data_IF_894462709713
#
_entry.id   IF_894462709713
#
_cell.length_a   1.000
_cell.length_b   1.000
_cell.length_c   1.000
_cell.angle_alpha   90.00
_cell.angle_beta   90.00
_cell.angle_gamma   90.00
#
_symmetry.space_group_name_H-M   'P 1'
#
loop_
_entity.id
_entity.type
_entity.pdbx_description
1 polymer ?
#
# COMPACT_ATOMS: atom_id res chain seq x y z
N UNK A 1 18.16 22.41 7.00
CA UNK A 1 17.85 23.45 6.13
C UNK A 1 16.71 24.96 6.74
N UNK A 2 15.21 24.05 6.77
CA UNK A 2 14.32 24.38 6.82
C UNK A 2 14.19 24.87 8.57
N UNK A 3 14.48 24.14 9.72
CA UNK A 3 14.77 24.60 11.13
C UNK A 3 15.69 25.76 11.73
N UNK A 4 16.73 25.53 10.79
CA UNK A 4 17.75 26.62 10.92
C UNK A 4 17.48 27.76 10.73
N UNK A 5 16.25 28.26 9.19
CA UNK A 5 16.08 29.10 8.95
C UNK A 5 14.71 30.03 9.69
N UNK A 6 13.77 29.09 10.11
CA UNK A 6 12.85 29.23 11.34
C UNK A 6 13.38 30.18 12.58
N UNK A 7 14.51 29.16 12.67
CA UNK A 7 15.07 29.97 14.20
C UNK A 7 16.31 31.08 14.21
N UNK A 8 16.30 31.39 13.06
CA UNK A 8 16.98 32.62 12.35
C UNK A 8 16.13 33.46 12.07
N UNK A 9 14.82 33.30 11.69
CA UNK A 9 13.65 34.35 11.40
C UNK A 9 13.30 34.65 12.96
N UNK A 10 13.11 33.61 13.71
CA UNK A 10 12.39 33.39 14.77
C UNK A 10 13.34 34.64 16.21
N UNK A 11 14.49 33.99 15.91
CA UNK A 11 15.67 35.20 16.97
C UNK A 11 15.72 36.97 16.01
N UNK A 12 15.43 37.09 15.01
CA UNK A 12 15.55 37.92 13.77
C UNK A 12 14.46 38.93 14.41
N UNK A 13 13.18 38.21 14.49
CA UNK A 13 11.63 38.98 15.01
C UNK A 13 11.83 39.25 16.55
N UNK A 14 12.66 38.72 17.54
CA UNK A 14 12.48 38.58 18.73
C UNK A 14 13.08 40.01 19.17
N UNK A 15 14.60 39.88 18.44
CA UNK A 15 15.72 41.17 18.50
C UNK A 15 14.88 42.53 17.81
N UNK A 16 14.49 42.77 16.77
CA UNK A 16 13.71 43.93 16.07
C UNK A 16 12.52 44.18 17.09
N UNK A 17 11.45 43.35 17.15
CA UNK A 17 10.17 43.53 17.91
C UNK A 17 9.99 43.74 19.27
N UNK A 18 11.27 43.40 20.30
CA UNK A 18 11.24 43.77 21.69
C UNK A 18 10.94 44.87 22.04
N UNK A 19 10.49 44.94 23.07
CA UNK A 19 9.53 45.92 24.07
C UNK A 19 10.40 47.22 24.38
N UNK A 20 11.33 47.11 24.22
CA UNK A 20 12.53 48.61 24.39
C UNK A 20 12.79 49.47 23.21
N UNK A 21 12.53 48.65 22.19
CA UNK A 21 12.76 49.17 20.67
C UNK A 21 11.31 49.05 19.72
N UNK A 22 10.34 48.22 20.38
CA UNK A 22 9.03 48.21 19.86
C UNK A 22 8.00 48.53 20.97
N UNK A 23 7.62 49.91 22.13
CA UNK A 23 6.72 49.68 23.12
C UNK A 23 5.77 49.46 22.29
N UNK A 24 5.06 49.74 21.38
CA UNK A 24 3.76 50.05 20.83
C UNK A 24 4.07 49.05 19.75
N UNK A 25 2.67 47.86 20.13
CA UNK A 25 2.64 46.78 18.79
C UNK A 25 1.84 47.57 17.87
N UNK A 26 1.67 46.83 16.68
CA UNK A 26 0.88 47.96 15.36
C UNK A 26 0.43 46.32 14.82
N UNK A 27 -0.96 46.77 15.43
CA UNK A 27 -1.83 45.73 14.58
C UNK A 27 -2.95 45.38 13.61
N UNK A 28 -2.09 46.44 12.64
CA UNK A 28 -2.85 46.67 11.57
C UNK A 28 -2.43 45.90 10.52
N UNK A 29 -1.77 44.84 10.29
CA UNK A 29 -0.87 44.24 9.97
C UNK A 29 -0.28 44.94 8.36
N UNK A 30 -0.62 43.80 7.13
CA UNK A 30 0.19 44.62 6.13
C UNK A 30 -1.32 45.83 5.60
N UNK A 31 -0.82 47.01 5.22
CA UNK A 31 -1.55 48.16 4.91
C UNK A 31 -1.55 47.85 3.16
N UNK A 32 -0.47 47.56 2.63
CA UNK A 32 -0.76 47.52 1.32
C UNK A 32 -2.16 46.98 0.98
N UNK A 33 -2.72 47.27 0.23
CA UNK A 33 -3.54 46.71 -0.33
C UNK A 33 -3.22 45.43 -1.77
N UNK A 34 -2.08 46.14 -2.72
CA UNK A 34 -1.64 45.90 -3.46
C UNK A 34 -0.99 44.45 -3.48
N UNK A 35 0.11 44.77 -2.16
CA UNK A 35 0.82 43.92 -1.67
C UNK A 35 0.06 42.59 -0.93
N UNK A 36 -1.36 42.73 -0.30
CA UNK A 36 -2.04 42.09 -0.04
C UNK A 36 -2.57 41.00 -1.18
N UNK A 37 -3.15 41.76 -2.38
CA UNK A 37 -3.81 40.83 -3.05
C UNK A 37 -2.66 40.26 -3.95
N UNK A 38 -1.57 40.56 -4.35
CA UNK A 38 -0.59 39.77 -4.68
C UNK A 38 -0.33 38.40 -4.40
N UNK A 39 -0.15 38.31 -2.37
CA UNK A 39 0.06 37.51 -1.82
C UNK A 39 -1.02 36.55 -1.91
N UNK A 40 -2.36 36.91 -1.67
CA UNK A 40 -3.74 36.26 -1.49
C UNK A 40 -3.55 35.46 -3.04
N UNK A 41 -3.47 35.91 -4.27
CA UNK A 41 -3.72 35.48 -5.30
C UNK A 41 -2.59 34.83 -6.05
N UNK A 42 -1.48 34.98 -5.25
CA UNK A 42 -0.11 34.67 -5.99
C UNK A 42 0.22 32.70 -4.79
N UNK A 43 -0.26 33.16 -4.11
CA UNK A 43 -0.79 31.53 -2.80
C UNK A 43 -1.82 30.48 -3.63
N UNK A 44 -2.93 31.35 -4.22
CA UNK A 44 -3.87 30.63 -4.81
C UNK A 44 -3.47 30.14 -6.25
N UNK A 45 -2.97 31.07 -7.25
CA UNK A 45 -2.29 30.40 -8.10
C UNK A 45 -1.20 28.87 -8.35
N UNK A 46 -0.28 29.62 -7.16
CA UNK A 46 0.44 28.53 -7.03
C UNK A 46 0.04 27.02 -6.51
N UNK A 47 -0.72 27.25 -5.64
CA UNK A 47 -1.86 25.84 -5.19
C UNK A 47 -2.48 25.04 -5.94
N UNK A 48 -3.04 26.16 -6.96
CA UNK A 48 -3.68 25.63 -8.91
C UNK A 48 -2.96 25.01 -9.64
N UNK A 49 -2.02 25.50 -9.12
CA UNK A 49 -0.74 25.02 -10.42
C UNK A 49 -0.17 23.24 -10.20
N UNK A 50 -0.11 23.42 -8.27
CA UNK A 50 0.62 22.33 -7.91
C UNK A 50 -0.34 21.15 -7.84
N UNK A 51 -1.99 21.39 -7.47
CA UNK A 51 -3.25 20.26 -7.58
C UNK A 51 -3.15 20.03 -9.04
N UNK A 52 -3.25 21.00 -9.90
CA UNK A 52 -3.65 20.33 -11.65
C UNK A 52 -2.67 19.68 -12.07
N UNK A 53 -1.50 20.45 -12.23
CA UNK A 53 -0.17 20.00 -12.89
C UNK A 53 0.37 18.65 -12.01
N UNK A 54 0.24 18.49 -11.12
CA UNK A 54 1.24 17.84 -9.64
C UNK A 54 0.02 16.43 -9.39
N UNK A 55 -0.52 17.19 -8.41
CA UNK A 55 -1.20 16.57 -7.53
C UNK A 55 -1.91 15.16 -8.40
N UNK A 56 -2.80 16.01 -8.91
CA UNK A 56 -4.30 15.17 -9.78
C UNK A 56 -3.43 14.48 -10.92
N UNK A 57 -2.52 14.47 -11.25
CA UNK A 57 -2.14 13.53 -11.96
C UNK A 57 -1.31 12.33 -11.80
N UNK A 58 -0.89 12.78 -10.42
CA UNK A 58 -0.08 11.53 -9.80
C UNK A 58 -0.60 10.55 -8.98
N UNK A 59 -2.11 11.52 -8.43
CA UNK A 59 -3.06 10.74 -8.18
C UNK A 59 -3.94 9.62 -8.89
N UNK A 60 -4.17 10.41 -10.07
CA UNK A 60 -4.65 9.52 -11.45
C UNK A 60 -3.86 8.20 -12.02
N UNK A 61 -2.76 8.53 -11.37
CA UNK A 61 -1.66 7.04 -11.95
C UNK A 61 -1.91 6.11 -10.75
N UNK A 62 -2.13 6.39 -9.27
CA UNK A 62 -2.53 5.59 -8.28
C UNK A 62 -3.78 5.42 -8.25
N UNK A 63 -4.65 5.49 -9.01
CA UNK A 63 -6.06 5.13 -8.64
C UNK A 63 -6.30 4.72 -10.26
N UNK A 64 -5.80 5.30 -10.90
CA UNK A 64 -6.05 4.37 -12.67
C UNK A 64 -6.63 2.52 -12.75
N UNK A 65 -7.98 2.60 -12.76
CA UNK A 65 -8.77 2.03 -12.79
C UNK A 65 -8.58 0.88 -14.15
N UNK A 66 -7.91 1.49 -15.24
CA UNK A 66 -7.61 1.27 -16.55
C UNK A 66 -6.21 -0.01 -16.51
N UNK A 67 -5.69 0.53 -15.19
CA UNK A 67 -4.26 0.12 -15.18
C UNK A 67 -4.74 -1.21 -14.33
N UNK A 68 -5.44 -0.87 -13.63
CA UNK A 68 -6.28 -2.21 -12.62
C UNK A 68 -6.43 -3.26 -13.41
N UNK A 69 -7.52 -3.29 -14.52
CA UNK A 69 -8.34 -3.72 -15.31
C UNK A 69 -7.09 -4.77 -16.42
N UNK A 70 -5.83 -4.05 -16.77
CA UNK A 70 -4.97 -3.82 -17.60
C UNK A 70 -3.91 -5.25 -16.79
N UNK A 71 -3.73 -5.09 -15.35
CA UNK A 71 -3.11 -6.07 -14.57
C UNK A 71 -3.92 -7.47 -14.03
N UNK A 72 -5.27 -7.54 -14.16
CA UNK A 72 -6.13 -8.14 -14.09
C UNK A 72 -6.46 -9.17 -14.96
N UNK A 73 -6.19 -8.81 -16.29
CA UNK A 73 -6.41 -9.33 -17.91
C UNK A 73 -5.23 -10.15 -17.68
N UNK A 74 -4.34 -9.35 -17.65
CA UNK A 74 -2.67 -10.14 -17.76
C UNK A 74 -2.24 -11.38 -17.02
N UNK A 75 -2.97 -11.13 -15.11
CA UNK A 75 -3.46 -12.02 -14.75
C UNK A 75 -3.53 -13.42 -14.66
N UNK A 76 -4.83 -13.41 -15.69
CA UNK A 76 -5.71 -14.17 -16.33
C UNK A 76 -5.36 -14.98 -17.25
N UNK A 77 -4.64 -14.42 -18.19
CA UNK A 77 -3.87 -15.03 -19.13
C UNK A 77 -2.98 -15.94 -19.08
N UNK A 78 -2.11 -15.87 -17.56
CA UNK A 78 -1.37 -16.91 -17.11
C UNK A 78 0.31 -15.65 -17.09
N UNK A 79 1.02 -17.00 -16.76
CA UNK A 79 2.52 -16.39 -16.02
C UNK A 79 3.38 -15.14 -17.14
N UNK A 80 3.33 -14.14 -16.49
CA UNK A 80 4.62 -13.16 -16.12
C UNK A 80 3.89 -12.10 -16.46
N UNK A 81 2.56 -11.53 -16.63
CA UNK A 81 2.35 -9.76 -17.09
C UNK A 81 1.90 -9.44 -15.70
N UNK A 82 1.31 -10.22 -15.15
CA UNK A 82 0.43 -9.18 -13.74
C UNK A 82 0.19 -10.55 -12.80
N UNK A 83 -0.01 -9.76 -11.70
CA UNK A 83 -0.62 -10.55 -10.30
C UNK A 83 -1.47 -9.65 -9.93
N UNK A 84 -3.11 -10.62 -9.93
CA UNK A 84 -4.15 -9.57 -8.77
C UNK A 84 -4.11 -11.02 -7.53
N UNK A 85 -3.77 -10.14 -6.07
CA UNK A 85 -4.17 -10.44 -5.44
C UNK A 85 -5.06 -10.13 -4.25
N UNK A 86 -5.82 -10.86 -3.80
CA UNK A 86 -6.94 -10.41 -3.00
C UNK A 86 -6.42 -10.47 -1.30
N UNK A 87 -6.39 -9.56 -0.69
CA UNK A 87 -5.95 -9.15 0.79
C UNK A 87 -7.16 -9.46 1.85
N UNK A 88 -7.46 -9.98 2.54
CA UNK A 88 -8.57 -9.86 3.76
C UNK A 88 -8.04 -9.72 4.93
N UNK A 89 -8.18 -8.50 5.63
CA UNK A 89 -7.93 -7.97 7.05
C UNK A 89 -8.94 -8.14 7.87
N UNK A 90 -8.41 -9.29 8.82
CA UNK A 90 -9.53 -9.53 10.39
C UNK A 90 -7.99 -8.86 11.03
N UNK A 91 -9.12 -9.16 12.22
CA UNK A 91 -8.49 -8.75 14.07
C UNK A 91 -8.18 -10.45 14.29
N UNK A 92 -6.41 -10.68 14.41
CA UNK A 92 -5.73 -9.39 14.08
C UNK A 92 -4.66 -9.63 13.30
N UNK A 93 -5.02 -9.85 11.91
CA UNK A 93 -4.14 -10.68 11.05
C UNK A 93 -4.77 -10.61 9.51
N UNK A 94 -3.37 -10.86 8.60
CA UNK A 94 -3.67 -10.37 7.34
C UNK A 94 -3.74 -11.54 6.49
N UNK A 95 -4.62 -11.86 5.39
CA UNK A 95 -4.78 -13.16 4.55
C UNK A 95 -4.80 -12.54 3.11
N UNK A 96 -4.07 -13.35 2.66
CA UNK A 96 -4.24 -13.45 0.95
C UNK A 96 -4.56 -14.45 0.24
N UNK A 97 -5.33 -14.47 -0.98
CA UNK A 97 -5.44 -14.79 -1.92
C UNK A 97 -5.46 -14.93 -3.09
N UNK A 98 -4.59 -15.88 -3.97
CA UNK A 98 -4.06 -15.91 -5.33
C UNK A 98 -5.20 -16.64 -6.24
N UNK A 99 -5.06 -16.10 -6.98
CA UNK A 99 -6.03 -17.78 -8.49
C UNK A 99 -4.76 -18.07 -8.47
N UNK A 100 -5.25 -19.10 -8.42
CA UNK A 100 -4.04 -20.76 -8.86
C UNK A 100 -3.74 -20.37 -10.40
N UNK A 101 -3.34 -21.96 -11.05
CA UNK A 101 -2.83 -21.90 -12.14
C UNK A 101 -4.22 -21.70 -13.05
N UNK A 102 -5.36 -21.92 -13.43
CA UNK A 102 -6.27 -21.15 -13.78
C UNK A 102 -6.27 -19.49 -13.95
N UNK A 103 -6.36 -19.27 -13.41
CA UNK A 103 -5.97 -17.18 -13.25
C UNK A 103 -7.21 -16.60 -13.11
N UNK A 104 -8.33 -17.80 -11.92
CA UNK A 104 -9.40 -17.41 -11.93
C UNK A 104 -9.57 -17.62 -10.13
N UNK A 105 -10.61 -16.81 -9.69
CA UNK A 105 -10.51 -16.93 -8.47
C UNK A 105 -12.11 -17.48 -8.44
N UNK A 106 -12.64 -18.74 -7.85
CA UNK A 106 -13.35 -19.28 -7.11
C UNK A 106 -14.21 -18.38 -6.43
N UNK A 107 -15.73 -18.74 -6.59
CA UNK A 107 -17.10 -17.98 -5.90
C UNK A 107 -16.54 -17.87 -4.53
N UNK A 108 -16.86 -16.61 -4.05
CA UNK A 108 -16.78 -16.58 -2.42
C UNK A 108 -18.74 -16.61 -2.59
N UNK A 109 -19.34 -16.90 -1.14
CA UNK A 109 -20.45 -17.17 -0.37
C UNK A 109 -19.76 -16.90 1.55
N UNK A 110 -20.99 -15.61 1.60
CA UNK A 110 -20.51 -15.21 2.85
C UNK A 110 -20.88 -16.27 4.05
N UNK A 111 -21.64 -17.33 3.40
CA UNK A 111 -22.18 -18.29 4.62
C UNK A 111 -21.30 -19.42 4.67
N UNK A 112 -20.34 -19.68 3.86
CA UNK A 112 -18.95 -20.59 3.95
C UNK A 112 -17.91 -19.56 4.74
N UNK A 113 -18.18 -18.25 5.18
CA UNK A 113 -16.61 -17.92 5.20
C UNK A 113 -16.95 -18.14 6.92
N UNK A 114 -15.79 -18.05 7.71
CA UNK A 114 -15.05 -18.20 8.78
C UNK A 114 -13.69 -17.82 9.04
N UNK A 115 -13.55 -17.58 10.50
CA UNK A 115 -12.42 -16.84 10.96
C UNK A 115 -11.37 -17.53 10.85
N UNK A 116 -11.35 -18.86 10.92
CA UNK A 116 -10.11 -19.24 11.31
C UNK A 116 -10.01 -20.60 9.92
N UNK A 117 -10.51 -21.38 8.93
CA UNK A 117 -9.74 -21.83 8.13
C UNK A 117 -10.44 -21.38 7.01
N UNK A 118 -11.22 -20.82 7.27
CA UNK A 118 -11.93 -20.44 5.48
C UNK A 118 -12.22 -18.90 5.50
N UNK A 119 -11.34 -18.25 5.99
CA UNK A 119 -11.91 -16.50 5.54
C UNK A 119 -12.26 -16.31 4.54
N UNK A 120 -12.05 -16.17 3.52
CA UNK A 120 -12.37 -15.83 1.98
C UNK A 120 -13.75 -16.30 1.51
N UNK A 121 -14.34 -17.49 2.20
CA UNK A 121 -15.56 -18.36 2.22
C UNK A 121 -15.71 -19.12 0.44
N UNK A 122 -14.95 -19.54 0.71
CA UNK A 122 -14.50 -20.66 -0.53
C UNK A 122 -16.13 -21.85 -0.02
N UNK A 123 -16.40 -22.11 -1.47
CA UNK A 123 -17.33 -23.67 -1.44
C UNK A 123 -16.85 -24.76 -1.36
N UNK A 124 -17.01 -25.20 0.12
CA UNK A 124 -15.63 -26.28 0.22
C UNK A 124 -16.41 -27.44 -0.42
N UNK A 125 -17.26 -27.74 -1.31
CA UNK A 125 -17.62 -28.74 -1.90
C UNK A 125 -17.43 -28.78 -3.47
N UNK A 126 -16.71 -27.96 -3.57
CA UNK A 126 -16.07 -27.55 -5.31
C UNK A 126 -14.97 -28.26 -5.01
N UNK A 127 -14.88 -29.47 -5.90
CA UNK A 127 -13.59 -30.30 -6.08
C UNK A 127 -12.17 -30.02 -6.82
N UNK A 128 -12.23 -28.70 -7.79
CA UNK A 128 -11.80 -27.99 -8.76
C UNK A 128 -11.34 -26.00 -7.82
N UNK A 129 -10.97 -26.54 -6.81
CA UNK A 129 -10.27 -24.97 -6.09
C UNK A 129 -8.87 -25.11 -6.14
N UNK A 130 -8.65 -24.65 -6.82
CA UNK A 130 -6.84 -24.63 -6.98
C UNK A 130 -6.50 -23.00 -6.70
N UNK A 131 -7.21 -22.35 -5.79
CA UNK A 131 -6.99 -21.19 -5.34
C UNK A 131 -5.66 -21.23 -3.66
N UNK A 132 -4.97 -20.39 -4.25
CA UNK A 132 -3.78 -20.47 -3.32
C UNK A 132 -4.19 -19.24 -1.76
N UNK A 133 -4.53 -19.73 -0.74
CA UNK A 133 -4.80 -18.87 0.70
C UNK A 133 -3.71 -19.19 1.49
N UNK A 134 -3.14 -17.55 1.69
CA UNK A 134 -1.99 -17.64 2.96
C UNK A 134 -3.54 -16.80 4.07
N UNK A 135 -3.22 -18.10 4.84
CA UNK A 135 -3.93 -17.83 6.29
C UNK A 135 -3.00 -17.31 7.29
N UNK A 136 -3.38 -16.34 7.86
CA UNK A 136 -2.38 -15.31 9.39
C UNK A 136 -0.64 -15.37 8.82
N UNK A 137 -0.43 -14.17 7.68
CA UNK A 137 0.24 -14.13 7.40
C UNK A 137 1.39 -13.47 8.51
N UNK A 138 2.02 -13.98 9.68
CA UNK A 138 2.11 -13.83 10.56
C UNK A 138 4.25 -14.34 10.80
N UNK A 139 4.34 -15.30 10.04
CA UNK A 139 5.54 -15.69 9.95
C UNK A 139 6.35 -15.62 8.83
N UNK A 140 7.72 -15.64 8.85
CA UNK A 140 8.40 -15.38 7.69
C UNK A 140 8.09 -16.47 6.48
N UNK A 141 8.14 -17.92 6.61
CA UNK A 141 7.47 -19.05 6.11
C UNK A 141 5.96 -18.65 5.92
N UNK A 142 5.13 -18.15 6.40
CA UNK A 142 3.74 -18.16 5.89
C UNK A 142 3.50 -16.96 5.40
N UNK A 143 4.71 -15.95 4.60
CA UNK A 143 4.49 -14.63 3.89
C UNK A 143 3.94 -14.55 3.07
N UNK A 144 2.83 -13.45 2.04
CA UNK A 144 1.91 -13.22 1.72
C UNK A 144 3.35 -12.95 0.66
N UNK A 145 3.31 -13.59 -0.77
CA UNK A 145 4.34 -13.64 -1.35
C UNK A 145 4.29 -12.76 -2.92
N UNK A 146 5.22 -11.89 -3.10
CA UNK A 146 4.74 -10.98 -4.54
C UNK A 146 6.11 -11.22 -5.17
N UNK A 147 6.11 -11.24 -6.90
CA UNK A 147 7.30 -11.40 -7.64
C UNK A 147 7.89 -9.91 -8.03
N UNK A 148 8.71 -9.59 -7.95
CA UNK A 148 9.77 -8.29 -8.55
C UNK A 148 9.07 -8.11 -10.06
N UNK A 149 9.41 -6.87 -10.30
CA UNK A 149 9.55 -6.51 -12.04
C UNK A 149 8.19 -6.74 -12.58
N UNK A 150 6.81 -7.34 -12.01
CA UNK A 150 5.88 -7.78 -12.27
C UNK A 150 4.95 -6.61 -11.74
N UNK A 151 4.13 -5.93 -12.23
CA UNK A 151 2.99 -4.87 -11.68
C UNK A 151 1.84 -5.92 -10.72
N UNK A 152 1.37 -5.50 -9.71
CA UNK A 152 0.46 -6.08 -8.36
C UNK A 152 -0.54 -5.28 -8.37
N UNK A 153 -1.48 -5.91 -8.90
CA UNK A 153 -3.15 -5.18 -8.09
C UNK A 153 -3.51 -6.09 -7.13
N UNK A 154 -3.50 -5.06 -5.92
CA UNK A 154 -4.13 -5.75 -4.73
C UNK A 154 -6.05 -5.60 -4.63
N UNK A 155 -6.49 -6.75 -4.47
CA UNK A 155 -7.90 -6.13 -3.69
C UNK A 155 -7.81 -6.66 -2.52
N UNK A 156 -8.43 -5.38 -1.95
CA UNK A 156 -8.29 -5.13 -0.14
C UNK A 156 -10.08 -5.13 0.48
N UNK A 157 -10.13 -5.69 1.32
CA UNK A 157 -11.31 -5.76 2.16
C UNK A 157 -10.94 -6.12 3.72
N UNK A 158 -12.19 -5.98 4.74
CA UNK A 158 -11.81 -6.53 5.43
C UNK A 158 -13.05 -7.23 6.29
N UNK A 159 -13.22 -8.35 7.16
CA UNK A 159 -14.07 -9.18 7.25
C UNK A 159 -14.60 -8.46 8.95
N UNK A 160 -13.93 -7.37 9.16
CA UNK A 160 -14.50 -7.03 10.77
C UNK A 160 -14.46 -5.28 10.64
N UNK A 161 -13.56 -4.65 11.19
CA UNK A 161 -13.32 -3.20 11.19
C UNK A 161 -12.73 -2.72 10.44
N UNK A 162 -12.56 -1.86 9.73
CA UNK A 162 -11.13 -0.83 9.33
C UNK A 162 -10.02 -1.02 9.94
N UNK A 163 -9.17 -1.94 8.68
CA UNK A 163 -7.62 -1.74 9.13
C UNK A 163 -7.01 -0.89 7.68
N UNK A 164 -5.55 -0.63 8.22
CA UNK A 164 -5.15 -0.06 6.92
C UNK A 164 -3.47 -0.94 6.34
N UNK A 165 -3.06 -1.56 5.37
CA UNK A 165 -2.25 -2.20 5.13
C UNK A 165 -0.97 -1.29 4.39
N UNK A 166 -0.85 -1.69 5.29
CA UNK A 166 0.86 -0.57 4.86
C UNK A 166 2.36 -1.82 4.53
N UNK A 167 2.76 -1.10 3.69
CA UNK A 167 4.29 -1.93 2.96
C UNK A 167 5.03 -0.47 3.21
N UNK A 168 5.38 -0.01 4.17
CA UNK A 168 6.73 1.31 4.20
C UNK A 168 7.16 1.41 3.32
N UNK A 169 8.63 0.43 3.42
CA UNK A 169 9.39 0.44 1.91
C UNK A 169 9.19 0.18 0.78
N UNK A 170 7.92 0.05 0.78
CA UNK A 170 7.04 -0.08 -0.96
C UNK A 170 6.06 0.72 -1.27
N UNK A 171 5.96 2.28 -0.26
CA UNK A 171 4.91 3.16 -0.30
C UNK A 171 3.69 2.86 -0.50
N UNK A 172 3.37 1.18 -0.53
CA UNK A 172 1.86 1.02 -0.26
C UNK A 172 1.54 0.95 1.10
N UNK A 173 0.30 1.79 1.06
CA UNK A 173 -0.71 2.19 1.94
C UNK A 173 -2.27 2.13 1.55
N UNK A 174 -2.97 1.33 1.84
CA UNK A 174 -4.58 1.41 1.79
C UNK A 174 -5.57 0.49 3.02
N UNK A 175 -6.31 1.11 2.75
CA UNK A 175 -7.67 0.83 3.62
C UNK A 175 -8.23 -0.19 3.38
N UNK A 176 -8.63 -1.47 4.64
CA UNK A 176 -9.35 -2.43 3.84
C UNK A 176 -10.44 -2.00 4.73
N UNK A 177 -11.96 -1.74 4.12
CA UNK A 177 -12.78 -1.15 4.64
C UNK A 177 -14.45 -2.35 4.76
N UNK A 178 -14.79 -2.94 5.83
CA UNK A 178 -15.61 -3.91 5.60
C UNK A 178 -16.61 -3.53 4.64
N UNK A 179 -17.41 -4.68 4.03
CA UNK A 179 -17.86 -4.30 2.70
C UNK A 179 -17.52 -3.77 1.29
N UNK A 180 -16.59 -3.43 1.27
CA UNK A 180 -16.15 -2.28 0.19
C UNK A 180 -14.66 -3.42 0.15
N UNK A 181 -14.58 -3.34 -1.56
CA UNK A 181 -13.30 -3.79 -2.55
C UNK A 181 -12.10 -2.98 -2.96
N UNK A 182 -11.42 -2.39 -1.88
CA UNK A 182 -10.71 -1.19 -2.76
C UNK A 182 -8.99 -1.82 -3.01
N UNK A 183 -8.95 -0.93 -4.59
CA UNK A 183 -8.14 -1.41 -5.32
C UNK A 183 -6.55 -0.83 -5.29
N UNK A 184 -5.28 -1.05 -5.26
CA UNK A 184 -4.26 -0.09 -5.53
C UNK A 184 -3.17 -1.46 -6.02
N UNK A 185 -2.61 -0.74 -7.15
CA UNK A 185 -1.72 -1.49 -7.64
C UNK A 185 -0.18 -1.18 -7.55
N UNK A 186 1.01 -1.66 -7.43
CA UNK A 186 2.48 -1.24 -7.28
C UNK A 186 2.95 -2.44 -8.03
N UNK A 187 4.22 -2.01 -8.50
CA UNK A 187 5.32 -3.35 -9.34
C UNK A 187 6.70 -2.86 -7.68
N UNK A 188 7.64 -3.77 -8.07
CA UNK A 188 8.54 -3.95 -7.16
C UNK A 188 9.33 -3.71 -8.12
N UNK A 189 10.37 -2.58 -8.13
CA UNK A 189 11.33 -2.88 -9.00
C UNK A 189 12.90 -3.49 -8.55
N UNK A 190 13.27 -4.22 -9.08
CA UNK A 190 14.27 -5.02 -8.02
C UNK A 190 16.06 -4.21 -8.01
N UNK A 191 15.68 -2.91 -9.29
CA UNK A 191 17.50 -2.46 -8.91
C UNK A 191 17.24 -1.52 -7.41
N UNK A 192 15.78 -1.62 -7.12
CA UNK A 192 15.59 -0.65 -5.38
C UNK A 192 15.90 -1.72 -4.18
N UNK A 193 15.96 -3.21 -4.41
CA UNK A 193 15.79 -4.01 -3.85
C UNK A 193 17.67 -4.68 -3.73
N UNK A 194 18.30 -4.03 -2.60
CA UNK A 194 19.65 -4.46 -2.49
C UNK A 194 19.68 -6.11 -1.53
N UNK A 195 20.89 -6.91 -1.78
CA UNK A 195 21.14 -7.96 -1.40
C UNK A 195 22.35 -7.63 -0.21
N UNK A 196 22.13 -8.74 0.67
CA UNK A 196 23.24 -8.31 1.81
C UNK A 196 24.42 -7.46 1.67
N UNK A 197 25.22 -6.95 0.77
CA UNK A 197 25.86 -6.58 0.12
C UNK A 197 25.76 -5.23 -0.67
N UNK A 198 24.23 -5.05 -0.54
CA UNK A 198 24.15 -3.56 -0.79
C UNK A 198 23.86 -3.62 -3.05
N UNK A 199 23.98 -5.11 -3.21
CA UNK A 199 23.69 -4.80 -4.42
C UNK A 199 22.54 -4.67 -5.41
N UNK A 200 22.09 -4.78 -6.09
CA UNK A 200 20.85 -5.15 -6.94
C UNK A 200 20.55 -6.62 -6.52
N UNK A 201 18.84 -7.04 -6.42
CA UNK A 201 18.73 -7.96 -6.27
C UNK A 201 18.33 -8.57 -7.69
N UNK A 202 19.28 -9.54 -7.99
CA UNK A 202 19.22 -10.06 -10.01
C UNK A 202 19.37 -12.02 -9.96
N UNK A 203 19.27 -12.74 -8.74
CA UNK A 203 19.63 -13.99 -8.71
C UNK A 203 18.21 -14.58 -8.52
N UNK A 204 18.02 -15.21 -8.91
CA UNK A 204 16.90 -16.23 -8.24
C UNK A 204 16.53 -16.87 -7.35
N UNK A 205 17.65 -16.88 -6.66
CA UNK A 205 17.54 -17.27 -4.43
C UNK A 205 17.74 -16.15 -4.26
N UNK A 206 17.39 -14.71 -4.44
CA UNK A 206 17.56 -13.62 -3.61
C UNK A 206 15.77 -13.32 -2.81
N UNK A 207 15.81 -13.32 -1.67
CA UNK A 207 14.15 -12.99 -1.32
C UNK A 207 14.26 -11.45 -0.35
N UNK A 208 13.34 -10.63 -0.55
CA UNK A 208 13.27 -9.92 0.18
C UNK A 208 11.97 -10.02 1.19
N UNK A 209 12.24 -9.54 2.38
CA UNK A 209 11.26 -9.77 3.55
C UNK A 209 10.89 -8.60 3.27
N UNK A 210 9.61 -7.98 3.40
CA UNK A 210 8.60 -6.65 4.10
C UNK A 210 8.01 -6.67 5.50
N UNK A 211 7.61 -6.20 6.53
CA UNK A 211 6.64 -6.15 7.28
C UNK A 211 5.63 -5.05 6.96
N UNK A 212 4.27 -5.83 6.67
CA UNK A 212 3.13 -5.32 6.65
C UNK A 212 2.48 -5.07 8.22
N UNK A 213 2.10 -3.89 8.40
CA UNK A 213 1.73 -2.88 9.55
C UNK A 213 0.53 -2.79 8.85
N UNK A 214 -0.46 -2.72 10.44
CA UNK A 214 -1.77 -1.79 10.43
C UNK A 214 -1.50 -0.63 10.65
N UNK A 215 -1.76 0.42 9.69
CA UNK A 215 -2.00 2.14 10.34
C UNK A 215 -3.28 2.63 10.46
N UNK A 216 -4.10 1.76 10.60
CA UNK A 216 -5.72 2.49 11.07
C UNK A 216 -5.99 1.52 12.32
N UNK A 217 -6.33 1.75 13.62
CA UNK A 217 -6.44 1.80 14.80
C UNK A 217 -7.66 1.28 15.03
N UNK A 218 -7.59 -0.65 15.02
CA UNK A 218 -8.58 -1.60 14.61
C UNK A 218 -8.96 -2.37 16.63
N UNK A 219 -8.73 -2.10 17.36
CA UNK A 219 -8.90 -2.99 18.47
C UNK A 219 -8.07 -2.91 19.40
N UNK A 220 -7.69 -3.92 20.68
CA UNK A 220 -6.64 -3.46 21.61
C UNK A 220 -5.55 -4.04 21.09
N UNK A 221 -5.97 -5.56 20.20
CA UNK A 221 -4.62 -6.18 18.76
C UNK A 221 -3.75 -5.23 17.89
N UNK A 222 -3.98 -3.91 17.85
CA UNK A 222 -3.60 -2.96 16.76
C UNK A 222 -1.71 -3.16 17.09
N UNK A 223 -1.67 -2.51 17.90
CA UNK A 223 0.44 -2.70 17.79
C UNK A 223 0.59 -4.06 17.42
N UNK A 224 0.32 -4.64 17.41
CA UNK A 224 1.18 -6.46 16.47
C UNK A 224 -0.07 -6.56 15.76
N UNK A 225 -0.65 -6.03 15.31
CA UNK A 225 -1.51 -6.92 13.80
C UNK A 225 0.01 -6.66 12.63
N UNK A 226 0.20 -7.69 12.82
CA UNK A 226 2.10 -7.45 12.05
C UNK A 226 1.50 -8.59 11.03
N UNK A 227 2.36 -8.51 9.75
CA UNK A 227 2.25 -9.73 8.83
C UNK A 227 3.12 -9.70 7.85
N UNK A 228 4.25 -10.55 6.94
CA UNK A 228 5.21 -10.14 6.46
C UNK A 228 4.97 -10.26 4.73
N UNK A 229 5.54 -9.61 4.12
CA UNK A 229 5.74 -9.77 2.79
C UNK A 229 6.67 -10.32 2.02
N UNK A 230 6.61 -11.34 1.20
CA UNK A 230 8.04 -11.68 0.76
C UNK A 230 8.01 -11.47 -0.92
N UNK A 231 9.19 -10.62 -0.98
CA UNK A 231 9.02 -10.18 -2.72
C UNK A 231 10.33 -11.08 -3.59
N UNK A 232 10.34 -12.28 -4.26
CA UNK A 232 10.96 -12.85 -4.99
C UNK A 232 11.15 -12.92 -6.58
N UNK A 233 12.07 -13.50 -7.03
CA UNK A 233 12.53 -13.83 -8.47
C UNK A 233 11.28 -14.19 -9.08
N UNK A 234 10.55 -13.63 -10.01
CA UNK A 234 9.37 -13.86 -11.19
C UNK A 234 9.23 -15.57 -11.01
N UNK A 235 10.37 -15.72 -11.56
CA UNK A 235 10.59 -17.58 -12.06
C UNK A 235 10.31 -18.36 -10.06
N UNK A 236 10.64 -18.12 -9.71
CA UNK A 236 10.45 -18.49 -8.09
C UNK A 236 9.43 -18.39 -7.34
N UNK A 237 8.47 -17.37 -7.99
CA UNK A 237 7.14 -17.15 -7.58
C UNK A 237 6.26 -18.16 -8.07
N UNK A 238 6.19 -18.19 -9.64
CA UNK A 238 5.91 -19.64 -10.57
C UNK A 238 5.91 -20.60 -10.15
N UNK A 239 6.81 -21.00 -9.62
CA UNK A 239 6.85 -22.47 -8.74
C UNK A 239 6.73 -22.56 -7.64
N UNK A 240 6.29 -21.53 -6.72
CA UNK A 240 6.07 -21.69 -5.34
C UNK A 240 4.22 -21.54 -5.83
N UNK A 241 3.63 -20.83 -6.09
CA UNK A 241 2.45 -20.86 -6.67
C UNK A 241 2.10 -22.34 -6.93
N UNK A 242 2.65 -22.65 -8.27
CA UNK A 242 2.20 -24.10 -8.52
C UNK A 242 2.16 -24.99 -7.77
N UNK A 243 3.37 -25.32 -7.05
CA UNK A 243 3.89 -25.54 -5.75
C UNK A 243 2.44 -26.02 -4.67
N UNK A 244 1.69 -24.82 -4.46
CA UNK A 244 1.13 -24.68 -3.35
C UNK A 244 -0.31 -24.80 -4.09
N UNK A 245 -0.95 -24.54 -5.72
CA UNK A 245 -2.02 -25.14 -5.94
C UNK A 245 -1.94 -26.86 -5.99
N UNK A 246 -1.25 -27.52 -6.37
CA UNK A 246 -1.45 -28.85 -6.08
C UNK A 246 -1.79 -29.54 -4.62
N UNK A 247 -0.85 -28.59 -4.10
CA UNK A 247 -0.76 -29.13 -1.91
C UNK A 247 -2.57 -29.12 -2.14
N UNK A 248 -2.92 -27.83 -2.38
CA UNK A 248 -4.83 -27.78 -2.00
C UNK A 248 -5.81 -28.57 -2.81
N UNK A 249 -5.24 -29.29 -3.87
CA UNK A 249 -5.53 -30.25 -4.59
C UNK A 249 -6.21 -31.87 -3.99
N UNK A 250 -4.54 -31.86 -3.07
CA UNK A 250 -4.23 -33.31 -2.68
C UNK A 250 -4.83 -33.49 -1.32
#
# INVERSE_FOLDING_TARGET
>A
ILFVGWSLYFLATLIKFNSKTNPKADYHGVRSKVGTTIAEYGVILVEVVLITCFAVPLWADVVNEEQMEKIKAASKEGKGNGLELHILAKQYDWNARYAGNDGRFEKQALRFANKVDNPFGIDPKKADVDDVIITTARSKDNAIVVPWDRPVALKMTSMDVIHSFKVLPLRVCKDCIPGLQLPIHFKVNPELLNDKNGKPANKEDDEHIFLITCAQLCGDGHGYMNGYLKVVHPKKFDDWLETKSRAELE
#
